data_IF_555826257110
#
_entry.id   IF_555826257110
#
_cell.length_a   1.000
_cell.length_b   1.000
_cell.length_c   1.000
_cell.angle_alpha   90.00
_cell.angle_beta   90.00
_cell.angle_gamma   90.00
#
_symmetry.space_group_name_H-M   'P 1'
#
loop_
_entity.id
_entity.type
_entity.pdbx_description
1 polymer ?
#
# COMPACT_ATOMS: atom_id res chain seq x y z
N UNK A 1 -8.81 46.49 4.98
CA UNK A 1 -8.97 45.43 4.93
C UNK A 1 -8.58 45.14 3.49
N UNK A 2 -7.44 43.97 3.22
CA UNK A 2 -6.64 43.38 2.70
C UNK A 2 -8.01 42.89 1.56
N UNK A 3 -8.04 43.03 -0.20
CA UNK A 3 -8.92 42.67 -0.94
C UNK A 3 -8.40 41.32 -1.54
N UNK A 4 -9.72 39.99 -0.59
CA UNK A 4 -9.32 38.67 -1.12
C UNK A 4 -9.65 38.39 -2.89
N UNK A 5 -8.61 38.61 -3.41
CA UNK A 5 -8.36 38.08 -4.98
C UNK A 5 -8.26 36.68 -5.40
N UNK A 6 -9.00 36.21 -5.99
CA UNK A 6 -9.64 34.74 -6.82
C UNK A 6 -8.77 34.91 -7.42
N UNK A 7 -7.50 33.69 -7.42
CA UNK A 7 -6.55 33.40 -8.36
C UNK A 7 -7.34 32.18 -8.90
N UNK A 8 -6.95 31.93 -10.29
CA UNK A 8 -7.09 30.50 -11.06
C UNK A 8 -5.91 29.40 -10.22
N UNK A 9 -6.37 28.22 -10.15
CA UNK A 9 -5.33 27.28 -9.87
C UNK A 9 -4.24 27.31 -10.66
N UNK A 10 -3.65 27.96 -12.12
CA UNK A 10 -2.86 27.59 -12.41
C UNK A 10 -1.54 29.28 -11.91
N UNK A 11 -2.48 29.75 -11.75
CA UNK A 11 -1.55 31.30 -11.09
C UNK A 11 -1.22 30.66 -9.59
N UNK A 12 -1.62 29.66 -8.75
CA UNK A 12 -1.97 29.36 -7.69
C UNK A 12 -0.41 28.23 -7.74
N UNK A 13 -0.46 27.26 -8.40
CA UNK A 13 0.32 26.71 -9.03
C UNK A 13 1.72 27.23 -9.46
N UNK A 14 2.15 28.07 -10.42
CA UNK A 14 3.02 29.19 -10.96
C UNK A 14 3.95 29.74 -9.59
N UNK A 15 3.06 29.89 -8.13
CA UNK A 15 3.55 30.54 -7.12
C UNK A 15 4.15 29.78 -5.80
N UNK A 16 3.43 28.72 -6.15
CA UNK A 16 4.08 27.36 -4.84
C UNK A 16 5.60 27.01 -5.03
N UNK A 17 5.89 27.11 -4.08
CA UNK A 17 7.25 26.27 -3.63
C UNK A 17 7.50 24.93 -4.46
N UNK A 18 7.99 24.64 -5.66
CA UNK A 18 7.83 23.28 -5.94
C UNK A 18 9.10 22.18 -4.63
N UNK A 19 7.94 21.70 -3.72
CA UNK A 19 8.62 20.71 -3.11
C UNK A 19 9.58 19.26 -3.92
N UNK A 20 10.48 19.44 -3.63
CA UNK A 20 11.25 18.26 -4.21
C UNK A 20 10.90 16.80 -3.83
N UNK A 21 10.47 15.70 -4.64
CA UNK A 21 10.43 14.51 -4.25
C UNK A 21 11.24 14.10 -2.92
N UNK A 22 12.38 14.43 -2.66
CA UNK A 22 13.23 14.35 -1.73
C UNK A 22 13.18 15.09 -0.60
N UNK A 23 12.53 16.37 -0.72
CA UNK A 23 11.74 17.01 0.30
C UNK A 23 10.00 16.91 0.77
N UNK A 24 9.66 16.33 -0.24
CA UNK A 24 8.16 15.44 0.11
C UNK A 24 8.46 14.18 1.09
N UNK A 25 9.59 13.30 0.16
CA UNK A 25 9.88 12.14 1.86
C UNK A 25 10.36 12.18 2.95
N UNK A 26 11.52 13.33 2.81
CA UNK A 26 11.57 14.23 4.61
C UNK A 26 10.35 14.85 4.81
N UNK A 27 9.47 14.96 4.21
CA UNK A 27 8.45 15.29 4.97
C UNK A 27 7.05 14.20 5.72
N UNK A 28 6.87 13.41 4.53
CA UNK A 28 5.80 12.55 4.28
C UNK A 28 6.26 10.56 4.54
N UNK A 29 7.85 10.64 4.40
CA UNK A 29 8.58 9.35 4.50
C UNK A 29 9.40 9.25 5.86
N UNK A 30 9.86 8.10 5.49
CA UNK A 30 10.47 7.38 7.06
C UNK A 30 10.30 6.10 7.02
N UNK A 31 11.48 5.58 7.59
CA UNK A 31 11.40 4.02 7.87
C UNK A 31 10.41 3.36 8.65
N UNK A 32 9.33 2.49 9.18
CA UNK A 32 8.34 2.39 9.84
C UNK A 32 8.80 0.87 10.60
N UNK A 33 8.81 0.96 11.93
CA UNK A 33 9.29 0.41 12.81
C UNK A 33 8.11 -0.74 13.63
N UNK A 34 8.63 -2.00 13.39
CA UNK A 34 7.20 -2.86 13.96
C UNK A 34 8.34 -3.60 15.24
N UNK A 35 7.46 -4.04 16.26
CA UNK A 35 8.65 -5.24 16.77
C UNK A 35 7.97 -6.61 16.00
N UNK A 36 8.61 -7.62 16.92
CA UNK A 36 8.70 -8.84 16.42
C UNK A 36 7.41 -9.63 16.31
N UNK A 37 6.79 -8.73 17.21
CA UNK A 37 4.99 -9.31 17.35
C UNK A 37 3.95 -8.60 17.01
N UNK A 38 4.47 -7.88 15.97
CA UNK A 38 3.67 -7.21 14.40
C UNK A 38 3.28 -5.57 15.10
N UNK A 39 3.89 -5.09 16.38
CA UNK A 39 3.23 -3.81 16.74
C UNK A 39 4.12 -2.83 16.22
N UNK A 40 3.27 -1.85 15.78
CA UNK A 40 3.44 -0.38 15.34
C UNK A 40 4.21 0.65 16.54
N UNK A 41 5.98 0.68 16.47
CA UNK A 41 6.59 1.19 17.55
C UNK A 41 6.48 2.77 16.56
N UNK A 42 6.83 3.35 15.51
CA UNK A 42 6.79 4.75 15.21
C UNK A 42 7.70 4.48 13.77
N UNK A 43 7.91 5.81 13.18
CA UNK A 43 8.31 6.23 11.90
C UNK A 43 9.62 7.06 11.98
N UNK A 44 10.63 6.86 11.28
CA UNK A 44 12.11 7.58 11.77
C UNK A 44 12.66 6.90 10.30
N UNK A 45 13.51 8.71 10.01
CA UNK A 45 14.66 8.65 9.32
C UNK A 45 13.82 9.03 7.97
N UNK A 46 14.31 8.59 6.80
CA UNK A 46 13.77 8.85 5.46
C UNK A 46 13.82 7.55 4.70
N UNK A 47 12.53 7.52 3.43
CA UNK A 47 12.66 6.58 2.70
C UNK A 47 11.26 5.37 3.04
N UNK A 48 10.57 4.26 2.79
CA UNK A 48 9.63 3.67 2.97
C UNK A 48 9.50 2.81 3.48
N UNK A 49 10.90 1.82 3.80
CA UNK A 49 11.50 0.83 4.25
C UNK A 49 10.28 1.00 5.29
N UNK A 50 10.16 -0.99 5.84
CA UNK A 50 9.76 -1.54 6.99
C UNK A 50 11.07 -2.24 7.59
N UNK A 51 11.03 -2.02 8.96
CA UNK A 51 12.21 -2.32 9.80
C UNK A 51 11.57 -2.88 11.02
N UNK A 52 11.65 -4.25 11.39
CA UNK A 52 11.81 -5.22 12.53
C UNK A 52 12.81 -4.63 13.61
N UNK A 53 12.44 -4.18 14.73
CA UNK A 53 13.28 -3.67 15.75
C UNK A 53 12.64 -3.56 17.01
N UNK A 54 13.36 -3.30 18.39
CA UNK A 54 12.79 -3.45 19.27
C UNK A 54 12.70 -1.97 19.70
N UNK A 55 13.23 -1.09 18.88
CA UNK A 55 12.95 0.27 19.24
C UNK A 55 12.67 1.39 17.60
N UNK A 56 12.55 2.27 17.45
CA UNK A 56 12.98 3.20 16.71
C UNK A 56 14.65 3.97 16.75
N UNK A 57 15.22 3.62 17.78
CA UNK A 57 16.47 3.85 17.78
C UNK A 57 17.54 2.65 17.57
N UNK A 58 17.30 1.57 17.50
CA UNK A 58 17.59 -0.10 17.29
C UNK A 58 18.09 -0.12 15.66
N UNK A 59 19.29 -0.56 15.37
CA UNK A 59 19.41 -1.29 14.25
C UNK A 59 18.07 -2.43 14.29
N UNK A 60 17.68 -2.61 13.38
CA UNK A 60 16.83 -4.30 12.77
C UNK A 60 16.83 -4.60 11.48
N UNK A 61 16.04 -5.57 11.04
CA UNK A 61 15.88 -6.28 10.19
C UNK A 61 14.97 -5.75 9.25
N UNK A 62 15.31 -5.99 8.08
CA UNK A 62 14.40 -5.06 6.88
C UNK A 62 12.94 -6.45 7.37
N UNK A 63 11.88 -6.22 6.67
CA UNK A 63 10.59 -7.19 6.92
C UNK A 63 11.05 -8.27 6.12
N UNK A 64 11.22 -8.14 5.06
CA UNK A 64 11.70 -8.88 3.41
C UNK A 64 12.64 -10.15 4.23
N UNK A 65 13.40 -9.98 5.04
CA UNK A 65 14.27 -11.09 5.76
C UNK A 65 14.01 -11.87 7.12
N UNK A 66 12.51 -10.66 7.41
CA UNK A 66 12.05 -11.43 8.88
C UNK A 66 11.41 -12.91 8.24
N UNK A 67 11.20 -13.68 9.31
CA UNK A 67 10.47 -14.49 9.64
C UNK A 67 8.85 -14.54 9.14
N UNK A 68 8.11 -15.41 8.06
CA UNK A 68 6.99 -15.41 7.92
C UNK A 68 6.31 -15.28 9.17
N UNK A 69 6.16 -15.82 10.01
CA UNK A 69 5.64 -14.96 11.38
C UNK A 69 5.46 -13.94 11.73
N UNK A 70 6.29 -12.90 11.48
CA UNK A 70 6.78 -12.11 11.80
C UNK A 70 6.01 -10.97 10.85
N UNK A 71 6.56 -11.58 9.67
CA UNK A 71 5.51 -10.95 8.26
C UNK A 71 4.13 -10.60 8.29
N UNK A 72 3.49 -11.71 8.74
CA UNK A 72 2.26 -11.51 9.09
C UNK A 72 1.62 -10.76 10.32
N UNK A 73 1.49 -11.17 11.14
CA UNK A 73 1.86 -10.08 12.54
C UNK A 73 1.67 -8.44 11.95
N UNK A 74 3.10 -8.06 11.19
CA UNK A 74 2.77 -6.90 10.51
C UNK A 74 1.92 -6.41 9.67
N UNK A 75 1.60 -7.26 8.56
CA UNK A 75 0.94 -7.38 7.28
C UNK A 75 -0.43 -6.95 8.60
N UNK A 76 -1.23 -7.67 9.58
CA UNK A 76 -1.75 -7.98 10.46
C UNK A 76 -2.36 -6.66 10.66
N UNK A 77 -1.40 -5.81 11.40
CA UNK A 77 -1.37 -4.51 11.61
C UNK A 77 -1.60 -3.96 10.65
N UNK A 78 -1.11 -3.65 9.79
CA UNK A 78 -1.67 -2.84 8.71
C UNK A 78 -2.87 -2.84 8.22
N UNK A 79 -3.08 -4.00 8.14
CA UNK A 79 -4.45 -4.46 7.44
C UNK A 79 -5.74 -3.77 8.75
N UNK A 80 -5.27 -4.19 9.81
CA UNK A 80 -6.23 -3.47 10.57
C UNK A 80 -6.56 -1.93 10.30
N UNK A 81 -4.99 -1.45 10.45
CA UNK A 81 -4.99 -0.02 10.02
C UNK A 81 -5.92 0.86 8.81
N UNK A 82 -6.39 -0.38 7.58
CA UNK A 82 -7.23 0.22 6.36
C UNK A 82 -8.35 -0.59 6.70
N UNK A 83 -8.84 -1.14 7.95
CA UNK A 83 -10.37 -1.34 8.07
C UNK A 83 -10.68 -3.45 8.33
N UNK A 84 -9.54 -3.95 7.70
CA UNK A 84 -9.63 -5.25 7.58
C UNK A 84 -9.55 -6.34 9.09
N UNK A 85 -10.66 -6.74 9.62
CA UNK A 85 -11.53 -7.70 10.43
C UNK A 85 -10.23 -8.70 10.81
N UNK A 86 -10.11 -9.34 10.03
CA UNK A 86 -9.03 -10.79 9.85
C UNK A 86 -7.84 -10.69 10.23
N UNK A 87 -7.33 -11.96 9.69
CA UNK A 87 -5.59 -11.59 10.07
C UNK A 87 -5.34 -11.74 8.70
N UNK A 88 -3.80 -11.26 8.30
CA UNK A 88 -2.87 -11.82 7.20
C UNK A 88 -2.40 -12.73 7.11
N UNK A 89 -2.68 -14.00 6.96
CA UNK A 89 -1.81 -15.36 6.72
C UNK A 89 -1.00 -15.58 5.82
N UNK A 90 0.16 -16.45 5.89
CA UNK A 90 1.68 -16.11 4.79
C UNK A 90 1.33 -17.34 4.26
N UNK A 91 0.85 -16.95 2.96
CA UNK A 91 1.02 -18.57 1.83
C UNK A 91 2.33 -18.26 1.29
N UNK A 92 2.46 -18.97 0.65
CA UNK A 92 3.70 -19.07 -0.57
C UNK A 92 3.01 -19.57 -2.03
N UNK A 93 2.56 -18.94 -2.56
CA UNK A 93 2.02 -19.43 -3.83
C UNK A 93 2.69 -19.13 -5.02
N UNK A 94 2.13 -19.74 -6.07
CA UNK A 94 3.71 -19.37 -7.25
C UNK A 94 2.64 -18.61 -8.16
N UNK A 95 3.21 -17.96 -8.76
CA UNK A 95 2.50 -16.50 -9.60
C UNK A 95 2.44 -15.18 -9.70
N UNK A 96 1.73 -14.40 -10.05
CA UNK A 96 1.53 -12.67 -9.56
C UNK A 96 0.74 -12.42 -8.28
N UNK A 97 0.01 -13.39 -7.68
CA UNK A 97 -0.95 -12.99 -7.39
C UNK A 97 -0.17 -11.90 -5.49
N UNK A 98 -0.41 -11.29 -4.97
CA UNK A 98 0.12 -10.85 -3.68
C UNK A 98 -0.53 -10.84 -2.43
N UNK A 99 -2.34 -10.59 -3.00
CA UNK A 99 -3.10 -11.00 -1.72
C UNK A 99 -4.47 -11.75 -2.27
N UNK A 100 -4.74 -12.07 -1.34
CA UNK A 100 -7.04 -12.56 -1.93
C UNK A 100 -7.06 -12.71 -0.27
N UNK A 101 -7.94 -11.73 -0.87
CA UNK A 101 -9.21 -11.61 0.52
C UNK A 101 -10.34 -12.86 0.83
N UNK A 102 -11.03 -13.37 1.69
CA UNK A 102 -11.90 -14.51 1.90
C UNK A 102 -12.99 -13.91 2.52
N UNK A 103 -13.88 -14.43 2.77
CA UNK A 103 -15.38 -13.84 3.03
C UNK A 103 -15.35 -14.08 4.36
N UNK A 104 -14.76 -14.63 5.19
CA UNK A 104 -14.42 -14.68 6.45
C UNK A 104 -13.87 -13.28 7.21
N UNK A 105 -13.29 -12.21 6.39
CA UNK A 105 -12.56 -10.94 6.57
C UNK A 105 -10.79 -11.59 6.86
N UNK A 106 -10.39 -12.99 6.39
CA UNK A 106 -9.07 -13.08 6.33
C UNK A 106 -8.40 -12.49 4.79
N UNK A 107 -7.29 -12.39 5.23
CA UNK A 107 -6.21 -11.97 3.60
C UNK A 107 -5.26 -13.14 4.14
N UNK A 108 -5.32 -13.87 2.82
CA UNK A 108 -3.64 -14.77 2.20
C UNK A 108 -2.86 -13.15 1.70
N UNK A 109 -1.36 -13.09 1.82
CA UNK A 109 -0.32 -12.49 1.52
C UNK A 109 0.58 -13.28 0.99
N UNK A 110 1.11 -13.73 -0.71
CA UNK A 110 2.11 -14.22 -0.92
C UNK A 110 3.18 -13.85 -0.19
N UNK A 111 4.21 -15.23 0.25
CA UNK A 111 5.61 -14.84 0.54
C UNK A 111 6.46 -14.66 -0.22
N UNK A 112 5.98 -15.29 -1.54
CA UNK A 112 7.20 -15.05 -2.83
C UNK A 112 6.74 -14.06 -3.51
N UNK A 113 5.86 -12.88 -3.19
CA UNK A 113 5.87 -12.21 -3.93
C UNK A 113 7.13 -10.80 -4.73
N UNK A 114 7.06 -10.78 -5.42
CA UNK A 114 8.43 -10.08 -5.82
C UNK A 114 8.44 -8.27 -4.91
N UNK A 115 7.52 -8.01 -4.50
CA UNK A 115 7.19 -6.95 -3.76
C UNK A 115 8.20 -7.11 -2.26
N UNK A 116 8.20 -8.33 -2.06
CA UNK A 116 9.11 -8.41 -0.13
C UNK A 116 10.48 -7.94 -0.54
N UNK A 117 11.19 -8.34 -1.92
CA UNK A 117 12.36 -7.83 -1.98
C UNK A 117 12.49 -6.18 -1.82
N UNK A 118 11.46 -5.00 -2.21
CA UNK A 118 11.63 -4.24 -2.44
C UNK A 118 11.70 -2.84 -0.87
N UNK A 119 10.46 -4.39 -0.44
CA UNK A 119 10.56 -3.43 1.52
C UNK A 119 9.87 -2.68 1.48
N UNK A 120 8.88 -1.69 0.52
CA UNK A 120 8.39 -0.46 0.45
C UNK A 120 6.83 -1.06 1.24
N UNK A 121 6.80 -0.01 2.34
CA UNK A 121 5.71 -0.02 3.36
C UNK A 121 4.36 -0.01 2.42
N UNK A 122 4.52 1.37 1.43
CA UNK A 122 3.11 1.73 0.50
C UNK A 122 2.80 0.66 -0.73
N UNK A 123 3.77 -0.70 -0.61
CA UNK A 123 3.23 -1.49 -1.60
C UNK A 123 1.89 -2.68 -0.42
N UNK A 124 2.79 -2.98 0.71
CA UNK A 124 2.14 -3.45 1.20
C UNK A 124 0.83 -2.92 1.70
N UNK A 125 0.78 -1.85 1.48
CA UNK A 125 -0.31 -0.92 2.19
C UNK A 125 -1.53 -1.17 1.05
N UNK A 126 -0.85 -1.04 0.17
CA UNK A 126 -1.55 -0.47 -1.38
C UNK A 126 -2.43 -2.10 -1.12
N UNK A 127 -1.64 -2.87 -1.90
CA UNK A 127 -2.22 -4.55 -1.25
C UNK A 127 -3.40 -4.85 -0.50
N UNK A 128 -3.05 -4.65 0.75
CA UNK A 128 -4.00 -4.48 1.38
C UNK A 128 -5.06 -3.60 1.19
N UNK A 129 -4.97 -2.37 0.76
CA UNK A 129 -5.84 -1.30 0.34
C UNK A 129 -6.75 -2.50 -1.05
N UNK A 130 -6.60 -2.65 -1.72
CA UNK A 130 -6.82 -3.73 -2.67
C UNK A 130 -8.00 -4.69 -1.99
N UNK A 131 -7.39 -5.88 -1.48
CA UNK A 131 -8.10 -6.72 -0.29
C UNK A 131 -9.24 -6.67 0.13
N UNK A 132 -8.90 -4.97 0.67
CA UNK A 132 -9.96 -4.50 1.60
C UNK A 132 -11.06 -3.94 0.99
N UNK A 133 -11.35 -3.56 -0.85
CA UNK A 133 -12.28 -3.58 -1.64
C UNK A 133 -12.85 -4.65 -1.63
N UNK A 134 -12.03 -5.80 -2.11
CA UNK A 134 -13.14 -7.10 -2.14
C UNK A 134 -13.64 -7.52 -0.70
N UNK A 135 -13.49 -7.26 0.39
CA UNK A 135 -14.07 -7.59 1.59
C UNK A 135 -15.37 -6.50 1.90
N UNK A 136 -15.24 -4.94 1.40
CA UNK A 136 -16.37 -4.46 1.19
C UNK A 136 -17.42 -4.61 0.36
N UNK A 137 -16.68 -5.43 -0.98
CA UNK A 137 -17.78 -5.73 -2.16
C UNK A 137 -18.20 -7.76 -2.13
N UNK A 138 -18.32 -8.08 -1.55
CA UNK A 138 -17.93 -9.78 -0.95
C UNK A 138 -19.29 -10.16 -2.46
N UNK A 139 -20.29 -9.19 -2.98
CA UNK A 139 -21.17 -9.81 -3.61
C UNK A 139 -21.00 -10.04 -4.90
N UNK A 140 -19.64 -9.29 -5.88
CA UNK A 140 -19.18 -9.74 -7.07
C UNK A 140 -17.52 -10.36 -6.93
N UNK A 141 -17.07 -10.74 -6.03
CA UNK A 141 -15.96 -11.18 -5.50
C UNK A 141 -15.39 -12.01 -6.91
N UNK A 142 -14.53 -11.75 -7.17
CA UNK A 142 -13.71 -12.87 -7.95
C UNK A 142 -13.87 -12.81 -9.65
N UNK A 143 -14.85 -11.82 -9.59
CA UNK A 143 -15.10 -11.19 -11.55
C UNK A 143 -13.81 -10.35 -11.55
N UNK A 144 -14.35 -10.02 -13.26
CA UNK A 144 -13.13 -9.17 -13.71
C UNK A 144 -13.39 -7.93 -13.19
N UNK A 145 -14.64 -7.44 -13.15
CA UNK A 145 -15.35 -6.41 -12.76
C UNK A 145 -14.83 -6.47 -11.65
N UNK A 146 -14.94 -6.80 -10.60
CA UNK A 146 -14.46 -6.38 -9.00
C UNK A 146 -12.66 -6.01 -9.08
N UNK A 147 -12.12 -7.08 -9.92
CA UNK A 147 -10.98 -6.83 -10.07
C UNK A 147 -10.44 -5.28 -10.42
N UNK A 148 -11.32 -4.66 -11.27
CA UNK A 148 -10.87 -3.18 -11.63
C UNK A 148 -11.39 -2.20 -10.78
N UNK A 149 -12.58 -2.56 -10.23
CA UNK A 149 -12.90 -1.70 -9.01
C UNK A 149 -11.83 -1.58 -7.95
N UNK A 150 -11.28 -2.76 -7.88
CA UNK A 150 -10.62 -3.07 -6.68
C UNK A 150 -9.20 -2.15 -6.96
N UNK A 151 -8.56 -1.48 -8.20
CA UNK A 151 -7.65 -1.21 -9.24
C UNK A 151 -7.82 -0.36 -8.86
N UNK A 152 -9.24 0.46 -9.42
CA UNK A 152 -9.53 1.71 -8.93
C UNK A 152 -9.56 2.44 -7.14
N UNK A 153 -9.89 1.29 -6.55
CA UNK A 153 -10.04 1.86 -5.00
C UNK A 153 -8.51 2.11 -4.57
N UNK A 154 -7.30 0.81 -5.14
CA UNK A 154 -6.33 1.10 -4.44
C UNK A 154 -5.36 2.42 -5.43
N UNK A 155 -5.63 2.63 -6.74
CA UNK A 155 -5.20 4.10 -7.85
C UNK A 155 -5.35 4.96 -6.73
N UNK A 156 -6.66 5.23 -6.49
CA UNK A 156 -7.20 6.44 -5.72
C UNK A 156 -6.75 6.68 -4.17
N UNK A 157 -6.12 5.67 -3.73
CA UNK A 157 -5.61 6.07 -2.33
C UNK A 157 -4.22 6.54 -2.36
N UNK A 158 -4.37 8.05 -1.33
CA UNK A 158 -3.45 9.24 -1.15
C UNK A 158 -1.93 8.52 -1.01
N UNK A 159 -1.85 7.28 -0.50
CA UNK A 159 -0.48 6.66 -0.46
C UNK A 159 -0.01 6.00 -1.90
N UNK A 160 -0.54 6.02 -2.70
CA UNK A 160 -0.41 4.94 -4.09
C UNK A 160 0.96 5.36 -4.61
N UNK A 161 0.69 7.45 -4.29
CA UNK A 161 2.05 7.55 -5.32
C UNK A 161 3.01 7.36 -4.31
N UNK A 162 3.24 6.85 -3.32
CA UNK A 162 4.65 6.12 -3.07
C UNK A 162 4.95 4.94 -2.96
N UNK A 163 4.52 4.00 -3.46
CA UNK A 163 4.70 2.71 -3.84
C UNK A 163 5.96 2.82 -4.87
N UNK A 164 6.82 1.78 -5.07
CA UNK A 164 7.56 1.52 -5.57
C UNK A 164 7.41 1.43 -7.16
N UNK A 165 8.36 2.15 -7.84
CA UNK A 165 8.29 2.50 -8.99
C UNK A 165 7.62 0.92 -9.65
N UNK A 166 8.45 -0.19 -9.61
CA UNK A 166 7.85 -1.72 -10.04
C UNK A 166 6.49 -2.05 -9.35
N UNK A 167 5.68 -1.50 -7.90
CA UNK A 167 4.60 -1.99 -7.85
C UNK A 167 3.55 -0.85 -9.25
N UNK A 168 3.80 0.24 -8.91
CA UNK A 168 3.16 1.27 -9.34
C UNK A 168 2.77 0.67 -11.23
N UNK A 169 3.80 0.09 -11.92
CA UNK A 169 3.56 -0.03 -13.36
C UNK A 169 2.94 -1.35 -13.25
N UNK A 170 3.33 -2.23 -12.57
CA UNK A 170 2.62 -3.50 -12.36
C UNK A 170 1.09 -3.22 -12.20
N UNK A 171 0.13 -2.42 -10.81
CA UNK A 171 -0.96 -2.06 -11.15
C UNK A 171 -1.47 -1.21 -12.05
N UNK A 172 -0.32 -0.02 -12.85
CA UNK A 172 -1.08 0.24 -13.94
C UNK A 172 -1.02 -0.07 -15.35
N UNK A 173 -0.25 -1.38 -15.40
CA UNK A 173 -0.44 -2.97 -16.58
C UNK A 173 -1.53 -3.48 -15.93
N UNK A 174 -2.56 -3.97 -14.57
CA UNK A 174 -3.25 -4.53 -14.77
C UNK A 174 -4.76 -3.72 -15.04
N UNK A 175 -4.28 -2.27 -14.38
CA UNK A 175 -5.79 -1.65 -14.88
C UNK A 175 -6.20 -1.14 -16.07
N UNK A 176 -4.86 -1.28 -16.93
CA UNK A 176 -4.90 -1.13 -18.18
C UNK A 176 -5.41 -2.10 -18.96
N UNK A 177 -5.13 -3.39 -17.95
CA UNK A 177 -5.69 -4.49 -19.07
C UNK A 177 -7.17 -4.81 -19.21
N UNK A 178 -7.42 -4.19 -17.64
CA UNK A 178 -9.43 -4.64 -17.66
C UNK A 178 -9.99 -3.51 -18.41
N UNK A 179 -9.10 -2.18 -18.13
CA UNK A 179 -9.79 -1.15 -19.12
C UNK A 179 -9.83 -1.10 -20.50
N UNK A 180 -9.05 -1.82 -21.13
CA UNK A 180 -9.21 -1.98 -22.61
C UNK A 180 -9.75 -3.60 -22.86
N UNK A 181 -10.08 -4.32 -21.75
CA UNK A 181 -10.74 -5.23 -21.90
C UNK A 181 -12.76 -4.96 -22.03
N UNK A 182 -12.79 -3.53 -22.07
CA UNK A 182 -14.45 -3.28 -21.94
C UNK A 182 -14.79 -2.62 -20.73
N UNK A 183 -14.15 -2.89 -19.26
CA UNK A 183 -14.94 -2.41 -18.23
C UNK A 183 -14.93 -1.32 -17.81
N UNK A 184 -14.61 -0.60 -18.85
CA UNK A 184 -14.68 0.87 -18.73
C UNK A 184 -16.12 1.55 -18.65
N UNK A 185 -16.74 0.69 -18.86
CA UNK A 185 -18.00 1.43 -19.48
C UNK A 185 -19.99 0.85 -18.79
N UNK A 186 -19.52 0.47 -17.76
CA UNK A 186 -20.64 0.45 -16.80
C UNK A 186 -20.30 1.26 -15.42
#
# INVERSE_FOLDING_TARGET
>A
MKKLTKKRLDELASNMLTVTESEQQNLVGGSFYFDHSGNFIGQYGSGNDIIIANSILHSGIPLSIAPPETVGNVLTTMARAVGISGNVNIVFENGNLYGRAHSNGQVDFNYNANIMAYNNYYDFLSVLHHENHHLMTLEDAGTSHSEYQALIYEINQSSFQYTSDYYRDSTMNLYNFYHSGGYSNY
#
